data_IF_360917541050
#
_entry.id   IF_360917541050
#
_cell.length_a   1.000
_cell.length_b   1.000
_cell.length_c   1.000
_cell.angle_alpha   90.00
_cell.angle_beta   90.00
_cell.angle_gamma   90.00
#
_symmetry.space_group_name_H-M   'P 1'
#
loop_
_entity.id
_entity.type
_entity.pdbx_description
1 polymer ?
#
# COMPACT_ATOMS: atom_id res chain seq x y z
N UNK A 1 -14.76 20.66 -14.63
CA UNK A 1 -13.51 20.01 -13.25
C UNK A 1 -13.81 21.31 -12.25
N UNK A 2 -14.19 20.66 -10.94
CA UNK A 2 -13.86 21.51 -9.80
C UNK A 2 -12.92 22.23 -9.94
N UNK A 3 -12.99 23.66 -9.70
CA UNK A 3 -11.62 24.12 -9.38
C UNK A 3 -11.13 24.22 -7.77
N UNK A 4 -11.83 23.66 -7.00
CA UNK A 4 -11.46 23.23 -6.04
C UNK A 4 -11.00 21.72 -5.84
N UNK A 5 -10.97 21.27 -6.75
CA UNK A 5 -10.89 19.56 -6.55
C UNK A 5 -8.97 19.85 -6.24
N UNK A 6 -9.03 19.06 -4.87
CA UNK A 6 -7.42 18.79 -4.78
C UNK A 6 -6.78 17.29 -5.24
N UNK A 7 -5.51 17.22 -5.01
CA UNK A 7 -5.12 15.68 -5.51
C UNK A 7 -5.14 14.87 -4.47
N UNK A 8 -5.52 13.94 -4.55
CA UNK A 8 -5.43 13.18 -3.45
C UNK A 8 -4.14 12.02 -3.65
N UNK A 9 -3.52 11.76 -2.82
CA UNK A 9 -2.24 10.64 -3.11
C UNK A 9 -2.93 9.94 -1.60
N UNK A 10 -2.60 8.31 -1.62
CA UNK A 10 -2.13 7.82 -0.19
C UNK A 10 -1.18 6.65 -0.26
N UNK A 11 -0.28 6.59 0.81
CA UNK A 11 0.61 5.61 1.00
C UNK A 11 0.22 4.38 1.95
N UNK A 12 0.24 2.87 1.13
CA UNK A 12 -0.53 2.09 1.97
C UNK A 12 1.25 1.35 2.59
N UNK A 13 1.23 1.32 3.68
CA UNK A 13 2.25 0.22 4.28
C UNK A 13 1.82 -0.84 4.35
N UNK A 14 2.66 -1.51 3.57
CA UNK A 14 2.68 -3.43 3.52
C UNK A 14 3.61 -3.71 4.02
N UNK A 15 4.97 -3.27 4.63
CA UNK A 15 6.22 -3.53 4.64
C UNK A 15 6.22 -4.20 6.13
N UNK A 16 5.80 -4.15 7.17
CA UNK A 16 5.90 -4.63 8.49
C UNK A 16 5.64 -6.35 8.87
N UNK A 17 6.46 -6.91 9.21
CA UNK A 17 6.28 -8.51 9.44
C UNK A 17 4.92 -8.79 9.92
N UNK A 18 3.75 -7.94 10.21
CA UNK A 18 2.79 -8.24 10.60
C UNK A 18 2.53 -9.55 10.79
N UNK A 19 3.07 -10.25 11.61
CA UNK A 19 2.93 -11.83 11.80
C UNK A 19 2.30 -12.24 12.84
N UNK A 20 1.14 -11.65 13.02
CA UNK A 20 0.16 -12.44 13.98
C UNK A 20 -0.48 -13.73 13.54
N UNK A 21 -1.22 -14.29 13.48
CA UNK A 21 -2.29 -15.53 12.91
C UNK A 21 -1.24 -16.39 11.98
N UNK A 22 -0.64 -17.28 12.48
CA UNK A 22 0.23 -18.02 11.67
C UNK A 22 1.33 -17.26 10.86
N UNK A 23 2.03 -16.48 10.68
CA UNK A 23 3.12 -15.88 10.00
C UNK A 23 2.43 -15.26 9.00
N UNK A 24 1.01 -15.01 8.84
CA UNK A 24 0.21 -14.73 7.50
C UNK A 24 0.21 -13.08 7.60
N UNK A 25 0.99 -11.64 6.60
CA UNK A 25 0.75 -10.87 6.89
C UNK A 25 -0.62 -9.95 6.79
N UNK A 26 -1.44 -9.36 7.83
CA UNK A 26 -2.20 -9.05 8.33
C UNK A 26 -3.06 -8.44 6.80
N UNK A 27 -2.27 -7.45 5.75
CA UNK A 27 -3.01 -7.41 4.88
C UNK A 27 -2.89 -8.52 3.65
N UNK A 28 -2.60 -9.67 4.17
CA UNK A 28 -2.97 -10.41 2.97
C UNK A 28 -3.99 -11.48 3.96
N UNK A 29 -4.41 -11.19 5.36
CA UNK A 29 -6.16 -12.53 5.66
C UNK A 29 -6.85 -11.95 4.72
N UNK A 30 -7.78 -13.28 4.43
CA UNK A 30 -8.56 -13.28 3.57
C UNK A 30 -10.02 -12.73 4.16
N UNK A 31 -11.35 -12.52 3.58
CA UNK A 31 -12.76 -12.46 4.21
C UNK A 31 -13.18 -12.47 3.24
N UNK A 32 -14.22 -13.33 3.04
CA UNK A 32 -14.84 -13.92 1.84
C UNK A 32 -13.98 -14.14 0.56
N UNK A 33 -12.67 -14.75 0.68
CA UNK A 33 -11.75 -14.68 -0.43
C UNK A 33 -10.98 -13.62 -1.26
N UNK A 34 -11.33 -12.24 -0.33
CA UNK A 34 -10.38 -10.95 -0.46
C UNK A 34 -10.10 -10.60 0.53
N UNK A 35 -9.06 -10.53 -0.15
CA UNK A 35 -7.13 -10.27 1.11
C UNK A 35 -7.75 -8.79 1.18
N UNK A 36 -7.31 -8.30 2.93
CA UNK A 36 -8.01 -7.02 2.89
C UNK A 36 -7.17 -5.53 2.17
N UNK A 37 -5.71 -6.46 2.08
CA UNK A 37 -4.92 -5.31 0.52
C UNK A 37 -5.98 -4.92 -0.73
N UNK A 38 -6.71 -6.00 -1.09
CA UNK A 38 -7.58 -5.98 -2.68
C UNK A 38 -8.89 -5.31 -1.81
N UNK A 39 -9.33 -5.16 -0.98
CA UNK A 39 -10.49 -4.14 -0.17
C UNK A 39 -9.88 -2.87 0.32
N UNK A 40 -8.74 -2.46 0.77
CA UNK A 40 -8.28 -0.95 0.55
C UNK A 40 -7.89 -0.75 -0.52
N UNK A 41 -7.22 -1.22 -1.72
CA UNK A 41 -6.97 -0.89 -2.86
C UNK A 41 -8.16 -0.39 -3.43
N UNK A 42 -9.12 -1.00 -3.73
CA UNK A 42 -10.59 -0.95 -4.17
C UNK A 42 -11.31 0.26 -3.65
N UNK A 43 -11.28 0.33 -2.38
CA UNK A 43 -12.08 1.31 -1.79
C UNK A 43 -11.12 2.87 -2.13
N UNK A 44 -9.66 2.76 -2.19
CA UNK A 44 -9.24 3.94 -2.75
C UNK A 44 -9.59 3.85 -4.06
N UNK A 45 -9.89 3.34 -5.35
CA UNK A 45 -9.96 3.31 -6.19
C UNK A 45 -11.55 3.82 -5.99
N UNK A 46 -12.49 4.00 -5.75
CA UNK A 46 -13.86 3.91 -5.54
C UNK A 46 -13.63 5.55 -5.09
N UNK A 47 -12.93 5.93 -3.90
CA UNK A 47 -13.23 7.16 -3.60
C UNK A 47 -12.61 8.17 -4.11
N UNK A 48 -11.72 7.53 -5.60
CA UNK A 48 -11.05 8.48 -6.38
C UNK A 48 -9.53 9.18 -5.90
N UNK A 49 -8.98 8.24 -4.98
CA UNK A 49 -7.44 8.95 -4.88
C UNK A 49 -6.31 9.06 -6.16
N UNK A 50 -6.09 9.80 -6.15
CA UNK A 50 -5.47 9.93 -7.89
C UNK A 50 -3.87 9.40 -7.74
N UNK A 51 -3.65 9.00 -6.26
CA UNK A 51 -1.92 8.11 -6.61
C UNK A 51 -2.56 7.48 -5.65
N UNK A 52 -1.95 6.07 -5.67
CA UNK A 52 -1.58 4.92 -4.60
C UNK A 52 -0.32 4.49 -4.57
N UNK A 53 0.29 4.56 -3.66
CA UNK A 53 2.06 4.16 -3.07
C UNK A 53 1.76 3.00 -2.29
N UNK A 54 1.87 1.60 -2.77
CA UNK A 54 2.04 0.60 -1.77
C UNK A 54 3.68 0.27 -1.68
N UNK A 55 3.70 0.56 -0.50
CA UNK A 55 5.25 0.05 0.50
C UNK A 55 5.02 -1.98 0.67
N UNK A 56 5.76 -1.81 -0.51
CA UNK A 56 6.22 -3.78 0.15
C UNK A 56 7.54 -4.06 1.45
N UNK A 57 7.76 -5.37 1.51
CA UNK A 57 9.04 -5.49 2.80
C UNK A 57 9.04 -7.07 2.94
N UNK A 58 8.91 -7.46 4.23
CA UNK A 58 9.09 -8.57 4.49
C UNK A 58 8.53 -9.79 3.64
N UNK A 59 7.53 -9.00 3.29
CA UNK A 59 6.40 -10.14 2.46
C UNK A 59 6.54 -9.80 1.01
N UNK A 60 7.26 -9.24 0.40
CA UNK A 60 7.11 -8.66 -1.19
C UNK A 60 6.47 -9.53 -1.88
N UNK A 61 6.83 -10.42 -1.58
CA UNK A 61 6.69 -11.74 -2.42
C UNK A 61 5.49 -12.25 -2.36
N UNK A 62 4.25 -12.26 -2.03
CA UNK A 62 3.41 -12.30 -1.83
C UNK A 62 2.03 -11.15 -1.70
N UNK A 63 2.69 -10.04 -1.36
CA UNK A 63 1.98 -8.62 -1.11
C UNK A 63 2.03 -8.05 -3.42
N UNK A 64 3.53 -7.91 -3.56
CA UNK A 64 3.61 -7.15 -4.96
C UNK A 64 2.32 -7.94 -5.78
N UNK A 65 2.10 -9.25 -6.16
CA UNK A 65 1.09 -9.40 -7.36
C UNK A 65 -0.09 -9.09 -6.90
N UNK A 66 -0.29 -9.26 -5.94
CA UNK A 66 -1.89 -8.63 -5.41
C UNK A 66 -2.00 -7.36 -5.35
N UNK A 67 -0.97 -6.44 -5.38
CA UNK A 67 -1.24 -4.85 -5.58
C UNK A 67 -0.86 -4.87 -6.78
N UNK A 68 -0.45 -5.39 -7.85
CA UNK A 68 -0.03 -5.15 -9.30
C UNK A 68 -1.38 -5.63 -10.04
N UNK A 69 -2.02 -5.99 -9.47
CA UNK A 69 -4.09 -6.08 -9.93
C UNK A 69 -4.26 -4.69 -10.23
N UNK A 70 -3.75 -3.76 -9.46
CA UNK A 70 -4.57 -2.61 -9.52
C UNK A 70 -3.42 -1.36 -9.94
N UNK A 71 -3.96 -0.25 -10.17
CA UNK A 71 -3.38 0.79 -10.76
C UNK A 71 -2.31 1.71 -10.05
N UNK A 72 -1.62 0.91 -9.23
CA UNK A 72 -0.89 1.19 -7.97
C UNK A 72 0.54 1.65 -8.36
N UNK A 73 1.21 2.23 -7.78
CA UNK A 73 2.88 2.42 -8.06
C UNK A 73 3.48 1.67 -6.67
N UNK A 74 4.22 0.84 -7.07
CA UNK A 74 4.91 -0.55 -6.10
C UNK A 74 5.91 -0.07 -5.73
N UNK A 75 6.83 -0.14 -4.03
CA UNK A 75 8.29 0.48 -3.92
C UNK A 75 8.23 -0.65 -2.93
N UNK A 76 9.47 -1.34 -3.07
CA UNK A 76 9.89 -2.06 -2.22
C UNK A 76 11.02 -1.50 -1.01
N UNK A 77 10.42 -1.52 0.07
CA UNK A 77 11.60 -1.19 1.27
C UNK A 77 13.14 -2.62 1.26
N UNK A 78 14.16 -2.14 0.90
CA UNK A 78 15.12 -2.75 1.28
C UNK A 78 15.39 -3.11 2.88
N UNK A 79 15.00 -2.59 3.16
CA UNK A 79 15.10 -2.40 5.08
C UNK A 79 14.10 -2.49 6.18
N UNK A 80 13.47 -3.26 6.18
CA UNK A 80 11.78 -2.99 6.60
C UNK A 80 11.89 -2.98 8.08
N UNK A 81 13.03 -3.77 8.39
CA UNK A 81 13.80 -3.72 10.02
C UNK A 81 13.54 -2.10 10.64
N UNK A 82 14.26 -1.81 9.44
CA UNK A 82 14.62 0.29 9.79
C UNK A 82 13.24 0.33 10.52
N UNK A 83 12.18 -0.04 10.69
CA UNK A 83 10.80 0.47 11.50
C UNK A 83 9.75 1.36 10.55
N UNK A 84 8.62 1.54 10.56
CA UNK A 84 7.63 1.84 10.12
C UNK A 84 7.98 3.46 9.37
N UNK A 85 8.54 4.47 9.44
CA UNK A 85 9.34 5.93 9.48
C UNK A 85 9.90 5.35 8.10
N UNK A 86 10.51 4.53 8.08
CA UNK A 86 11.59 4.16 6.87
C UNK A 86 10.61 4.14 5.74
N UNK A 87 9.63 3.57 5.97
CA UNK A 87 8.82 3.02 4.88
C UNK A 87 7.72 4.38 4.11
N UNK A 88 7.30 5.08 5.86
CA UNK A 88 6.99 6.03 4.89
C UNK A 88 7.54 7.15 4.19
N UNK A 89 8.63 7.46 4.55
CA UNK A 89 9.62 8.66 3.71
C UNK A 89 9.96 7.53 2.25
N UNK A 90 9.80 6.00 1.77
CA UNK A 90 9.58 5.65 0.63
C UNK A 90 8.46 6.02 0.06
N UNK A 91 7.54 5.54 0.26
CA UNK A 91 6.15 6.13 0.12
C UNK A 91 5.65 7.31 -0.02
N UNK A 92 6.04 8.44 1.15
CA UNK A 92 6.13 9.88 0.67
C UNK A 92 7.16 10.78 -0.84
N UNK A 93 8.12 9.82 -0.83
CA UNK A 93 8.82 9.93 -1.97
C UNK A 93 8.78 9.68 -3.22
N UNK A 94 7.77 8.26 -3.17
CA UNK A 94 6.94 7.99 -4.19
C UNK A 94 5.94 8.68 -4.98
N UNK A 95 5.51 9.10 -4.36
CA UNK A 95 4.11 9.72 -4.27
C UNK A 95 4.49 10.81 -4.96
N UNK A 96 5.32 11.71 -4.76
CA UNK A 96 6.01 12.79 -5.47
C UNK A 96 5.07 14.07 -4.48
N UNK A 97 5.86 15.30 -5.38
CA UNK A 97 5.92 16.62 -4.53
C UNK A 97 4.46 17.38 -5.05
N UNK A 98 3.44 16.98 -5.83
CA UNK A 98 1.83 17.07 -6.55
C UNK A 98 0.76 17.37 -5.66
N UNK A 99 0.98 16.67 -4.05
CA UNK A 99 0.39 16.15 -3.26
C UNK A 99 0.28 16.70 -1.82
#
# INVERSE_FOLDING_TARGET
MNPYSLKCGAVLLAAGQGSRMGGVPKCLLTIDGVTLLERHLAAMSAAGIDRVVVVSGHYHQATEPVAARFPVTLVRNPDPDAGQPSSVKLGVGALGGDF
#
